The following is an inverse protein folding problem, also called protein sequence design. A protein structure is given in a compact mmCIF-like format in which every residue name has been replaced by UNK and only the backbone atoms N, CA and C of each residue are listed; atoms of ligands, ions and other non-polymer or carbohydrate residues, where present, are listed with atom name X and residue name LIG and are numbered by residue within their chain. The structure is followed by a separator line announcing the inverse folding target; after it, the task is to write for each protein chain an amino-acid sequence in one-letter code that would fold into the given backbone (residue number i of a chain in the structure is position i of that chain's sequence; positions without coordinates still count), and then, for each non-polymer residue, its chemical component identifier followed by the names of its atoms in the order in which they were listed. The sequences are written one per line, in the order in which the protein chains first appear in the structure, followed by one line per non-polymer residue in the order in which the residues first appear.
data_IF_415838554697
#
_entry.id   IF_415838554697
#
_cell.length_a   1.000
_cell.length_b   1.000
_cell.length_c   1.000
_cell.angle_alpha   90.00
_cell.angle_beta   90.00
_cell.angle_gamma   90.00
#
_symmetry.space_group_name_H-M   'P 1'
#
loop_
_entity.id
_entity.type
_entity.pdbx_description
1 polymer ?
#
# COMPACT_ATOMS: atom_id res chain seq x y z
N UNK A 1 8.76 11.53 6.80
CA UNK A 1 8.81 10.23 6.87
C UNK A 1 8.29 9.14 7.83
N UNK A 2 9.01 9.38 8.53
CA UNK A 2 8.92 8.88 10.22
C UNK A 2 7.42 9.05 11.03
N UNK A 3 7.24 10.81 10.88
CA UNK A 3 6.48 11.64 11.24
C UNK A 3 5.08 10.82 10.54
N UNK A 4 5.08 11.05 9.07
CA UNK A 4 3.91 10.12 8.33
C UNK A 4 3.29 8.94 9.08
N UNK A 5 4.34 7.76 9.20
CA UNK A 5 4.02 6.17 9.81
C UNK A 5 3.84 6.49 11.20
N UNK A 6 4.09 7.40 11.87
CA UNK A 6 3.85 7.93 13.52
C UNK A 6 2.26 8.01 13.59
N UNK A 7 1.79 9.28 12.77
CA UNK A 7 0.68 9.71 12.37
C UNK A 7 -0.28 8.06 12.09
N UNK A 8 0.04 7.77 10.74
CA UNK A 8 -0.65 6.61 10.37
C UNK A 8 -0.97 5.45 11.16
N UNK A 9 -0.16 5.03 12.14
CA UNK A 9 -0.31 4.27 13.11
C UNK A 9 -1.15 4.72 14.23
N UNK A 10 -1.17 5.98 14.92
CA UNK A 10 -2.37 6.59 15.54
C UNK A 10 -3.15 6.52 15.48
N UNK A 11 -3.63 6.70 13.72
CA UNK A 11 -4.70 7.14 13.06
C UNK A 11 -5.27 5.68 12.74
N UNK A 12 -4.51 4.54 12.81
CA UNK A 12 -5.15 3.57 12.69
C UNK A 12 -6.22 2.80 13.76
N UNK A 13 -5.12 3.19 14.57
CA UNK A 13 -5.32 2.79 16.23
C UNK A 13 -6.83 3.73 16.55
N UNK A 14 -7.04 4.77 16.15
CA UNK A 14 -8.47 5.29 16.78
C UNK A 14 -9.92 4.93 15.30
N UNK A 15 -9.31 4.61 14.67
CA UNK A 15 -9.71 3.66 13.07
C UNK A 15 -9.59 1.95 12.85
N UNK A 16 -10.42 1.76 13.82
CA UNK A 16 -10.51 -0.01 14.09
C UNK A 16 -10.95 -0.61 12.81
N UNK A 17 -10.38 -2.07 12.30
CA UNK A 17 -10.83 -2.66 11.60
C UNK A 17 -10.86 -2.00 9.83
N UNK A 18 -10.09 -0.56 9.86
CA UNK A 18 -9.53 -0.30 8.41
C UNK A 18 -8.45 0.20 8.16
N UNK A 19 -8.31 -0.18 6.72
CA UNK A 19 -6.89 0.16 6.17
C UNK A 19 -6.97 1.44 6.14
N UNK A 20 -5.78 2.10 6.31
CA UNK A 20 -5.43 3.69 6.47
C UNK A 20 -4.22 3.82 5.42
N UNK A 21 -3.85 4.69 4.22
CA UNK A 21 -2.85 5.29 3.45
C UNK A 21 -3.12 6.90 3.86
N UNK A 22 -1.90 7.19 3.13
CA UNK A 22 -1.17 7.89 3.27
C UNK A 22 -0.04 8.83 2.22
N UNK A 23 -0.03 9.67 1.13
CA UNK A 23 0.79 9.94 0.23
C UNK A 23 2.24 11.28 1.15
N UNK A 24 2.97 11.12 1.05
CA UNK A 24 4.72 11.62 1.52
C UNK A 24 5.63 11.61 0.36
N UNK A 25 6.01 12.96 0.29
CA UNK A 25 7.44 13.34 -0.62
C UNK A 25 8.54 12.11 -0.34
N UNK A 26 8.90 11.93 -1.03
CA UNK A 26 10.24 11.25 -0.84
C UNK A 26 11.64 12.40 -0.80
N UNK A 27 11.62 12.87 -0.18
CA UNK A 27 12.63 13.81 -0.21
C UNK A 27 14.46 13.31 -1.08
N UNK A 28 14.59 12.07 -0.79
CA UNK A 28 15.65 11.70 -1.54
C UNK A 28 16.17 10.90 -3.00
N UNK A 29 14.68 11.22 -3.00
CA UNK A 29 14.28 10.47 -4.34
C UNK A 29 13.73 12.01 -5.50
N UNK A 30 14.29 12.79 -5.77
CA UNK A 30 13.13 13.83 -6.66
C UNK A 30 12.44 12.73 -7.73
N UNK A 31 11.38 13.39 -7.66
CA UNK A 31 10.20 12.69 -8.95
C UNK A 31 9.36 11.28 -8.32
N UNK A 32 9.70 11.22 -7.45
CA UNK A 32 9.10 10.47 -6.50
C UNK A 32 8.80 10.62 -5.35
N UNK A 33 7.55 10.29 -4.91
CA UNK A 33 6.72 10.15 -3.49
C UNK A 33 5.94 8.40 -3.20
N UNK A 34 6.38 8.43 -1.84
CA UNK A 34 5.41 7.73 -1.29
C UNK A 34 4.36 7.20 -0.83
N UNK A 35 3.65 6.21 -0.74
CA UNK A 35 2.17 5.62 -0.85
C UNK A 35 2.79 4.95 0.94
N UNK A 36 2.35 5.28 2.04
CA UNK A 36 2.48 4.45 3.15
C UNK A 36 1.22 4.15 3.82
N UNK A 37 0.80 2.86 3.60
CA UNK A 37 -0.52 2.49 4.47
C UNK A 37 -0.50 1.01 5.43
N UNK A 38 -0.97 0.70 6.02
CA UNK A 38 -1.52 -0.06 7.01
C UNK A 38 -2.75 -0.95 7.11
N UNK A 39 -2.40 -2.06 7.65
CA UNK A 39 -3.86 -2.96 7.30
C UNK A 39 -4.47 -3.53 8.55
N UNK A 40 -5.84 -2.96 9.31
CA UNK A 40 -5.81 -3.23 9.63
C UNK A 40 -5.17 -2.45 11.45
N UNK A 41 -5.55 -2.58 12.24
CA UNK A 41 -5.33 -2.25 13.66
C UNK A 41 -4.54 -3.39 14.17
N UNK A 42 -4.54 -4.33 14.02
CA UNK A 42 -3.51 -5.43 14.72
C UNK A 42 -2.47 -5.77 14.85
N UNK A 43 -1.34 -5.00 13.68
CA UNK A 43 -0.34 -4.43 13.87
C UNK A 43 0.24 -3.41 13.27
N UNK A 44 1.28 -3.09 14.01
CA UNK A 44 1.72 -2.02 14.13
C UNK A 44 3.00 -1.52 12.66
N UNK A 45 2.62 -2.75 11.83
CA UNK A 45 3.66 -2.96 10.55
C UNK A 45 3.54 -1.73 9.34
N UNK A 46 3.82 -1.04 8.95
CA UNK A 46 3.28 0.01 7.74
C UNK A 46 3.96 -0.59 6.89
N UNK A 47 3.35 -0.56 5.40
CA UNK A 47 4.01 -0.48 4.53
C UNK A 47 3.87 0.88 3.26
N UNK A 48 5.36 0.25 2.85
CA UNK A 48 5.70 1.82 1.64
C UNK A 48 5.71 1.49 0.01
N UNK A 49 4.66 2.00 -0.51
CA UNK A 49 5.21 2.02 -2.02
C UNK A 49 5.95 3.06 -2.69
N UNK A 50 6.99 3.06 -3.56
CA UNK A 50 7.04 4.00 -3.98
C UNK A 50 6.56 4.87 -5.55
N UNK A 51 6.39 5.44 -5.71
CA UNK A 51 5.40 6.42 -6.65
C UNK A 51 6.29 7.18 -7.50
N UNK A 52 6.36 6.74 -9.12
CA UNK A 52 6.94 7.59 -9.91
C UNK A 52 6.31 8.60 -10.59
N UNK A 53 6.70 10.32 -10.54
CA UNK A 53 5.87 11.06 -11.09
C UNK A 53 6.39 10.95 -12.72
N UNK A 54 5.79 11.36 -13.63
CA UNK A 54 5.73 11.17 -15.13
C UNK A 54 5.28 12.42 -15.44
N UNK A 55 5.47 12.75 -16.71
CA UNK A 55 4.89 13.96 -17.56
C UNK A 55 3.86 13.79 -17.67
N UNK A 56 2.78 12.39 -17.73
CA UNK A 56 2.02 12.05 -18.35
C UNK A 56 1.10 11.60 -17.19
N UNK A 57 1.54 11.56 -15.98
CA UNK A 57 0.82 11.02 -14.73
C UNK A 57 2.05 10.53 -13.62
N UNK A 58 1.29 8.85 -12.96
CA UNK A 58 1.86 8.36 -12.39
C UNK A 58 2.43 7.03 -12.94
N UNK A 59 3.17 6.37 -12.67
CA UNK A 59 3.88 5.22 -12.45
C UNK A 59 3.72 4.40 -11.27
N UNK A 60 3.00 3.35 -10.96
CA UNK A 60 2.89 2.98 -9.47
C UNK A 60 2.88 0.77 -10.03
N UNK A 61 3.86 0.46 -9.97
CA UNK A 61 4.40 -1.33 -9.98
C UNK A 61 4.20 -1.48 -11.28
N UNK A 62 4.98 -1.07 -12.07
CA UNK A 62 5.31 -0.57 -13.56
C UNK A 62 3.47 -0.42 -14.69
N UNK A 63 2.29 0.08 -13.82
CA UNK A 63 1.09 0.34 -14.54
C UNK A 63 1.73 2.05 -14.51
N UNK A 64 0.77 2.45 -15.69
CA UNK A 64 0.63 4.09 -15.18
C UNK A 64 -0.75 4.40 -15.33
N UNK A 65 -0.96 5.56 -14.49
CA UNK A 65 -2.28 6.12 -14.24
C UNK A 65 -1.80 7.72 -14.86
N UNK A 66 -2.78 7.95 -15.59
CA UNK A 66 -3.02 9.79 -15.96
C UNK A 66 -3.66 10.44 -14.82
N UNK A 67 -3.94 10.28 -13.56
CA UNK A 67 -4.43 10.98 -12.15
C UNK A 67 -3.85 10.24 -10.98
N UNK A 68 -4.56 11.11 -9.91
CA UNK A 68 -4.72 10.64 -8.87
C UNK A 68 -5.42 9.81 -8.46
N UNK A 69 -7.00 9.58 -8.79
CA UNK A 69 -8.01 9.20 -9.14
C UNK A 69 -8.01 7.36 -9.16
N UNK A 70 -7.40 7.76 -10.74
CA UNK A 70 -7.10 6.20 -11.40
C UNK A 70 -5.50 5.75 -10.13
N UNK A 71 -4.94 6.65 -9.61
CA UNK A 71 -3.87 5.65 -9.10
C UNK A 71 -4.43 5.48 -7.90
N UNK A 72 -5.26 5.75 -6.63
CA UNK A 72 -5.56 5.39 -6.03
C UNK A 72 -6.95 4.06 -6.04
N UNK A 73 -7.26 4.43 -7.07
CA UNK A 73 -8.32 2.98 -7.64
C UNK A 73 -7.34 1.87 -8.16
N UNK A 74 -6.27 1.98 -8.98
CA UNK A 74 -5.17 1.30 -9.39
C UNK A 74 -4.33 0.28 -7.94
N UNK A 75 -4.30 1.22 -7.12
CA UNK A 75 -3.48 0.78 -5.82
C UNK A 75 -4.61 -0.31 -4.90
N UNK A 76 -5.95 0.49 -4.47
CA UNK A 76 -6.70 -0.44 -4.51
C UNK A 76 -6.88 -2.27 -4.89
N UNK A 77 -6.51 -2.04 -6.16
CA UNK A 77 -7.08 -3.16 -6.73
C UNK A 77 -5.77 -4.64 -6.90
N UNK A 78 -4.81 -3.63 -6.61
CA UNK A 78 -3.04 -4.61 -6.58
C UNK A 78 -3.08 -4.82 -4.99
N UNK A 79 -3.57 -4.28 -4.36
CA UNK A 79 -3.15 -4.54 -3.02
C UNK A 79 -4.49 -5.35 -2.33
N UNK A 80 -5.52 -5.84 -3.09
CA UNK A 80 -6.53 -6.76 -3.07
C UNK A 80 -5.96 -7.86 -3.77
N UNK A 81 -5.09 -8.02 -4.83
CA UNK A 81 -4.71 -9.03 -6.19
C UNK A 81 -3.55 -9.32 -5.16
N UNK A 82 -2.59 -8.54 -4.34
CA UNK A 82 -1.68 -9.06 -3.10
C UNK A 82 -2.02 -9.66 -1.92
N UNK A 83 -3.53 -9.56 -1.34
CA UNK A 83 -3.91 -10.15 -0.20
C UNK A 83 -4.56 -11.31 -0.46
N UNK A 84 -5.01 -11.58 -1.79
CA UNK A 84 -5.76 -12.71 -2.13
C UNK A 84 -5.20 -13.88 -2.63
N UNK A 85 -3.88 -13.30 -3.13
CA UNK A 85 -3.16 -14.79 -3.42
C UNK A 85 -1.87 -15.28 -2.20
N UNK A 86 -2.38 -14.31 -0.96
CA UNK A 86 -2.02 -14.63 0.25
C UNK A 86 -2.74 -15.62 1.05
N UNK A 87 -3.82 -15.29 0.95
CA UNK A 87 -4.92 -16.19 1.52
C UNK A 87 -4.85 -17.70 0.98
N UNK A 88 -4.46 -17.55 -0.57
CA UNK A 88 -4.73 -19.29 -1.50
C UNK A 88 -3.35 -20.25 -0.78
N UNK A 89 -2.34 -19.73 0.12
CA UNK A 89 -1.62 -20.86 0.30
C UNK A 89 -1.72 -21.44 1.46
N UNK A 90 -2.81 -22.05 1.86
CA UNK A 90 -3.31 -22.93 3.40
C UNK A 90 -4.46 -23.67 2.53
N UNK A 91 -4.53 -24.61 1.65
CA UNK A 91 -4.91 -25.82 1.30
C UNK A 91 -4.15 -26.77 0.02
N UNK A 92 -4.12 -28.05 1.24
CA UNK A 92 -3.78 -29.00 0.29
C UNK A 92 -1.86 -29.61 0.92
N UNK A 93 -1.44 -30.57 1.05
CA UNK A 93 -2.58 -32.11 1.87
C UNK A 93 -1.77 -32.67 2.35
N UNK A 94 -2.10 -32.90 3.72
CA UNK A 94 -1.93 -34.14 4.90
C UNK A 94 -2.69 -35.42 3.83
N UNK A 95 -1.63 -36.41 3.68
CA UNK A 95 -1.98 -37.51 3.91
C UNK A 95 -1.36 -38.57 2.51
N UNK A 96 -0.37 -39.44 2.68
CA UNK A 96 0.46 -40.45 2.23
C UNK A 96 0.57 -41.49 3.12
N UNK A 97 -0.28 -42.16 2.98
CA UNK A 97 0.00 -43.76 3.29
C UNK A 97 0.51 -44.58 2.17
#
# INVERSE_FOLDING_TARGET
MNDTKDWLVRYSKANKNRSTYCFCYNHRAPGYFCLVFKLGDKTDKTYVWNIKVLPTGYQLNKNTYPDMVHLCNGFKKLLQNQLSKKSNGYTGTYSRY
#
